data_IF_872338585483
#
_entry.id   IF_872338585483
#
_cell.length_a   1.000
_cell.length_b   1.000
_cell.length_c   1.000
_cell.angle_alpha   90.00
_cell.angle_beta   90.00
_cell.angle_gamma   90.00
#
_symmetry.space_group_name_H-M   'P 1'
#
loop_
_entity.id
_entity.type
_entity.pdbx_description
1 polymer ?
#
# COMPACT_ATOMS: atom_id res chain seq x y z
N UNK A 1 -17.77 -39.11 -15.34
CA UNK A 1 -16.99 -38.01 -15.19
C UNK A 1 -17.18 -36.89 -14.27
N UNK A 2 -16.04 -36.56 -12.90
CA UNK A 2 -16.41 -36.19 -11.90
C UNK A 2 -16.92 -34.41 -11.93
N UNK A 3 -18.12 -34.31 -12.06
CA UNK A 3 -18.55 -33.00 -12.01
C UNK A 3 -17.65 -31.27 -11.70
N UNK A 4 -16.81 -31.98 -10.69
CA UNK A 4 -15.91 -30.73 -9.86
C UNK A 4 -14.37 -30.46 -10.62
N UNK A 5 -14.65 -31.52 -11.85
CA UNK A 5 -13.05 -31.08 -12.36
C UNK A 5 -13.11 -29.81 -12.45
N UNK A 6 -11.78 -29.24 -12.44
CA UNK A 6 -10.80 -27.64 -12.66
C UNK A 6 -11.87 -27.68 -14.51
N UNK A 7 -12.57 -26.40 -14.22
CA UNK A 7 -13.07 -26.33 -15.68
C UNK A 7 -14.80 -26.71 -16.52
N UNK A 8 -15.37 -27.77 -14.92
CA UNK A 8 -16.77 -28.65 -15.26
C UNK A 8 -18.00 -27.45 -15.15
N UNK A 9 -18.61 -27.43 -15.38
CA UNK A 9 -19.99 -26.48 -15.29
C UNK A 9 -20.52 -26.43 -14.39
N UNK A 10 -20.56 -26.97 -13.12
CA UNK A 10 -20.91 -26.68 -11.85
C UNK A 10 -19.83 -25.70 -11.42
N UNK A 11 -18.40 -26.41 -11.71
CA UNK A 11 -17.50 -25.67 -11.45
C UNK A 11 -17.76 -24.38 -11.57
N UNK A 12 -17.84 -23.75 -12.83
CA UNK A 12 -17.75 -22.14 -13.54
C UNK A 12 -19.10 -21.29 -13.38
N UNK A 13 -19.97 -22.35 -12.27
CA UNK A 13 -21.46 -21.76 -12.08
C UNK A 13 -21.12 -21.19 -10.49
N UNK A 14 -20.66 -22.13 -9.64
CA UNK A 14 -20.28 -21.41 -8.26
C UNK A 14 -19.59 -20.60 -8.48
N UNK A 15 -18.41 -20.77 -9.11
CA UNK A 15 -17.17 -19.81 -9.06
C UNK A 15 -17.80 -18.10 -9.76
N UNK A 16 -18.44 -18.62 -10.70
CA UNK A 16 -18.79 -17.34 -11.50
C UNK A 16 -19.95 -16.27 -10.33
N UNK A 17 -20.75 -16.99 -9.75
CA UNK A 17 -21.77 -17.29 -8.41
C UNK A 17 -21.24 -16.07 -7.57
N UNK A 18 -19.83 -16.67 -7.05
CA UNK A 18 -19.18 -16.18 -5.60
C UNK A 18 -18.83 -15.27 -6.47
N UNK A 19 -18.09 -15.10 -7.33
CA UNK A 19 -17.35 -13.75 -7.64
C UNK A 19 -18.49 -12.41 -8.06
N UNK A 20 -19.37 -12.73 -8.54
CA UNK A 20 -20.66 -11.70 -8.28
C UNK A 20 -20.89 -11.10 -7.57
N UNK A 21 -20.72 -11.89 -5.78
CA UNK A 21 -21.18 -11.49 -4.78
C UNK A 21 -20.51 -10.83 -4.18
N UNK A 22 -18.88 -10.90 -4.50
CA UNK A 22 -17.83 -10.75 -3.96
C UNK A 22 -17.42 -8.58 -4.77
N UNK A 23 -17.88 -9.17 -5.83
CA UNK A 23 -18.17 -7.51 -6.30
C UNK A 23 -19.22 -6.83 -6.15
N UNK A 24 -20.16 -7.83 -5.71
CA UNK A 24 -21.23 -6.71 -5.72
C UNK A 24 -21.08 -5.62 -4.12
N UNK A 25 -20.49 -6.88 -3.07
CA UNK A 25 -19.72 -6.43 -1.62
C UNK A 25 -18.72 -5.14 -2.03
N UNK A 26 -17.91 -5.47 -2.67
CA UNK A 26 -17.20 -4.62 -2.59
C UNK A 26 -17.15 -3.33 -3.32
N UNK A 27 -18.27 -3.45 -4.28
CA UNK A 27 -18.82 -1.88 -4.77
C UNK A 27 -20.05 -1.32 -3.69
N UNK A 28 -20.61 -1.94 -3.22
CA UNK A 28 -21.17 -1.46 -2.01
C UNK A 28 -20.43 -0.76 -1.03
N UNK A 29 -19.55 -1.98 -0.42
CA UNK A 29 -18.11 -1.03 0.44
C UNK A 29 -17.77 0.27 -0.27
N UNK A 30 -17.42 -0.16 -1.45
CA UNK A 30 -16.66 1.09 -2.42
C UNK A 30 -17.16 2.32 -1.65
N UNK A 31 -18.60 2.30 -2.68
CA UNK A 31 -19.56 3.45 -2.86
C UNK A 31 -19.43 4.33 -1.30
N UNK A 32 -19.48 3.28 -0.31
CA UNK A 32 -19.71 4.28 1.17
C UNK A 32 -18.53 4.46 1.56
N UNK A 33 -17.58 4.18 1.46
CA UNK A 33 -16.47 4.58 2.17
C UNK A 33 -16.09 5.70 0.98
N UNK A 34 -16.27 5.56 -0.26
CA UNK A 34 -15.91 7.10 -1.06
C UNK A 34 -16.78 8.38 -0.90
N UNK A 35 -17.86 8.17 -0.44
CA UNK A 35 -18.86 8.99 0.08
C UNK A 35 -17.97 9.46 1.06
N UNK A 36 -17.95 8.67 2.60
CA UNK A 36 -16.95 9.62 3.91
C UNK A 36 -15.95 9.76 3.20
N UNK A 37 -15.21 9.62 2.41
CA UNK A 37 -13.94 9.99 1.77
C UNK A 37 -13.83 11.68 1.33
N UNK A 38 -15.00 11.98 0.60
CA UNK A 38 -15.22 12.68 -0.17
C UNK A 38 -15.84 14.06 0.86
N UNK A 39 -16.27 13.80 1.57
CA UNK A 39 -16.83 14.53 2.89
C UNK A 39 -15.84 15.08 3.80
N UNK A 40 -14.61 13.98 4.08
CA UNK A 40 -13.31 14.36 4.67
C UNK A 40 -12.72 15.17 3.84
N UNK A 41 -12.74 15.05 2.44
CA UNK A 41 -11.55 15.88 1.38
C UNK A 41 -12.07 17.15 1.64
N UNK A 42 -13.46 17.13 1.42
CA UNK A 42 -14.31 18.96 1.72
C UNK A 42 -14.05 19.79 2.92
N UNK A 43 -13.85 18.41 3.68
CA UNK A 43 -13.66 19.12 5.34
C UNK A 43 -12.03 19.70 5.19
N UNK A 44 -10.93 18.78 5.03
CA UNK A 44 -9.61 19.20 4.38
C UNK A 44 -9.54 20.73 4.10
N UNK A 45 -10.17 20.80 2.20
CA UNK A 45 -10.13 22.14 1.78
C UNK A 45 -10.77 22.76 2.48
N UNK A 46 -12.09 22.75 3.02
CA UNK A 46 -12.29 24.37 4.28
C UNK A 46 -11.55 24.94 4.86
N UNK A 47 -10.72 23.95 5.53
CA UNK A 47 -9.88 24.25 6.51
C UNK A 47 -8.41 24.92 6.29
N UNK A 48 -7.79 24.58 5.34
CA UNK A 48 -6.93 24.74 4.53
C UNK A 48 -6.77 26.10 3.57
N UNK A 49 -7.85 26.89 3.71
CA UNK A 49 -8.16 28.21 2.73
C UNK A 49 -7.33 28.75 1.51
N UNK A 50 -6.69 27.80 1.25
CA UNK A 50 -5.62 27.75 -0.10
C UNK A 50 -6.21 28.23 -0.80
N UNK A 51 -6.52 29.48 -1.95
CA UNK A 51 -6.95 30.13 -3.01
C UNK A 51 -5.98 29.47 -4.47
N UNK A 52 -5.93 28.01 -4.26
CA UNK A 52 -5.69 27.64 -5.32
C UNK A 52 -7.14 26.55 -6.52
N UNK A 53 -6.42 26.72 -7.46
CA UNK A 53 -7.83 26.69 -8.42
C UNK A 53 -7.93 25.36 -8.25
N UNK A 54 -9.53 24.98 -8.83
CA UNK A 54 -9.93 24.12 -9.44
C UNK A 54 -9.74 22.51 -9.03
N UNK A 55 -9.07 21.89 -7.96
CA UNK A 55 -8.26 20.64 -7.38
C UNK A 55 -9.98 19.85 -7.43
N UNK A 56 -10.72 19.37 -8.09
CA UNK A 56 -12.26 18.57 -7.57
C UNK A 56 -11.69 17.36 -6.82
N UNK A 57 -12.71 17.75 -5.73
CA UNK A 57 -12.55 16.73 -4.57
C UNK A 57 -13.12 14.95 -5.05
N UNK A 58 -14.14 15.03 -6.15
CA UNK A 58 -14.31 13.91 -6.62
C UNK A 58 -13.28 13.45 -7.91
N UNK A 59 -12.34 13.82 -7.90
CA UNK A 59 -11.20 13.32 -8.56
C UNK A 59 -10.20 12.95 -8.05
N UNK A 60 -9.80 13.55 -6.80
CA UNK A 60 -8.55 12.81 -5.49
C UNK A 60 -9.42 11.81 -5.09
N UNK A 61 -10.82 12.26 -4.74
CA UNK A 61 -11.43 10.64 -3.91
C UNK A 61 -11.72 9.62 -5.16
N UNK A 62 -11.32 9.70 -6.40
CA UNK A 62 -11.74 8.56 -7.68
C UNK A 62 -9.70 8.18 -7.55
N UNK A 63 -8.85 9.19 -7.38
CA UNK A 63 -7.43 8.75 -7.50
C UNK A 63 -7.12 7.47 -6.49
N UNK A 64 -7.37 7.83 -4.88
CA UNK A 64 -7.40 6.99 -3.88
C UNK A 64 -8.31 5.70 -3.70
N UNK A 65 -9.30 5.70 -4.74
CA UNK A 65 -9.78 4.20 -4.84
C UNK A 65 -9.07 3.10 -4.59
N UNK A 66 -8.13 2.87 -5.98
CA UNK A 66 -7.33 1.62 -5.41
C UNK A 66 -6.56 1.35 -4.60
N UNK A 67 -6.25 2.09 -3.61
CA UNK A 67 -5.53 1.79 -2.31
C UNK A 67 -6.94 1.94 -1.09
N UNK A 68 -7.91 2.08 -1.40
CA UNK A 68 -9.20 1.57 -0.56
C UNK A 68 -9.63 0.52 -0.53
N UNK A 69 -9.40 -0.05 -1.79
CA UNK A 69 -10.26 -1.20 -2.43
C UNK A 69 -8.81 -2.26 -1.72
N UNK A 70 -7.74 -2.31 -1.67
CA UNK A 70 -6.44 -3.10 -0.78
C UNK A 70 -6.99 -2.96 0.66
N UNK A 71 -7.01 -2.08 1.31
CA UNK A 71 -8.14 -1.78 2.86
C UNK A 71 -9.21 -2.82 2.71
N UNK A 72 -10.08 -2.60 1.97
CA UNK A 72 -11.55 -3.21 2.04
C UNK A 72 -11.66 -4.62 1.57
N UNK A 73 -11.33 -5.02 0.47
CA UNK A 73 -10.91 -6.09 0.24
C UNK A 73 -11.49 -7.58 0.61
N UNK A 74 -10.45 -7.87 1.74
CA UNK A 74 -10.69 -8.30 2.95
C UNK A 74 -11.82 -8.72 3.50
N UNK A 75 -12.68 -7.49 3.86
CA UNK A 75 -13.91 -7.48 4.29
C UNK A 75 -15.15 -7.41 3.28
N UNK A 76 -14.76 -7.60 2.17
CA UNK A 76 -15.74 -7.32 0.91
C UNK A 76 -15.54 -9.04 1.07
N UNK A 77 -14.67 -9.17 0.48
CA UNK A 77 -14.80 -11.26 0.43
C UNK A 77 -14.68 -12.04 2.00
N UNK A 78 -15.02 -11.57 2.78
CA UNK A 78 -15.52 -12.33 3.82
C UNK A 78 -16.91 -11.81 4.09
N UNK A 79 -17.58 -10.63 3.96
CA UNK A 79 -19.18 -10.41 3.39
C UNK A 79 -19.40 -10.74 2.62
N UNK A 80 -19.56 -11.26 1.09
CA UNK A 80 -19.85 -11.59 0.26
C UNK A 80 -19.70 -13.00 0.11
N UNK A 81 -18.70 -13.98 0.56
CA UNK A 81 -18.56 -15.38 0.99
C UNK A 81 -19.62 -15.94 1.98
N UNK A 82 -20.19 -14.57 3.09
CA UNK A 82 -21.27 -14.97 3.96
C UNK A 82 -22.61 -14.84 3.14
N UNK A 83 -22.61 -14.00 2.19
CA UNK A 83 -23.83 -13.45 1.51
C UNK A 83 -24.30 -14.69 0.64
N UNK A 84 -23.38 -15.17 -0.16
CA UNK A 84 -23.13 -15.97 -1.62
C UNK A 84 -23.47 -17.33 -0.95
N UNK A 85 -23.07 -17.80 0.53
CA UNK A 85 -23.52 -19.11 0.99
C UNK A 85 -24.66 -19.06 1.76
N UNK A 86 -24.97 -17.91 2.57
CA UNK A 86 -26.42 -17.78 2.46
C UNK A 86 -27.75 -18.00 1.26
N UNK A 87 -26.99 -17.65 0.28
CA UNK A 87 -28.22 -17.31 -0.95
C UNK A 87 -28.12 -19.08 -1.58
N UNK A 88 -26.77 -19.77 -1.29
CA UNK A 88 -26.73 -21.33 -1.84
C UNK A 88 -27.52 -22.00 -0.71
N UNK A 89 -27.47 -22.06 0.61
CA UNK A 89 -28.43 -22.33 1.42
C UNK A 89 -29.88 -22.23 2.08
N UNK A 90 -30.49 -21.31 0.83
CA UNK A 90 -31.97 -20.75 0.54
C UNK A 90 -32.13 -21.49 -0.76
N UNK A 91 -31.16 -21.54 -1.44
CA UNK A 91 -31.67 -22.30 -2.46
C UNK A 91 -31.60 -23.79 -2.63
N UNK A 92 -30.47 -24.51 -1.83
CA UNK A 92 -30.53 -25.50 -1.34
C UNK A 92 -29.57 -26.59 -2.51
N UNK A 93 -29.35 -25.18 -3.31
CA UNK A 93 -28.43 -26.12 -4.24
C UNK A 93 -27.15 -26.15 -3.74
N UNK A 94 -25.95 -25.99 -2.64
CA UNK A 94 -25.07 -26.63 -2.05
C UNK A 94 -25.26 -27.69 -1.24
N UNK A 95 -26.45 -27.87 -0.62
CA UNK A 95 -26.74 -29.13 0.57
C UNK A 95 -26.90 -30.44 -0.78
N UNK A 96 -27.64 -29.95 -1.79
CA UNK A 96 -27.74 -31.00 -3.14
C UNK A 96 -26.60 -31.70 -3.81
N UNK A 97 -25.32 -30.44 -3.34
CA UNK A 97 -24.17 -31.15 -4.24
C UNK A 97 -23.05 -31.79 -3.24
N UNK A 98 -23.51 -31.53 -2.29
CA UNK A 98 -22.72 -32.28 -0.91
C UNK A 98 -23.16 -33.25 -0.87
N UNK A 99 -24.72 -33.98 -1.38
CA UNK A 99 -25.67 -35.26 -1.21
C UNK A 99 -24.99 -36.11 -1.74
N UNK A 100 -23.88 -36.07 -2.73
CA UNK A 100 -23.56 -36.67 -3.50
C UNK A 100 -22.35 -37.34 -3.12
N UNK A 101 -21.89 -37.12 -1.62
CA UNK A 101 -20.75 -38.09 -0.80
C UNK A 101 -19.15 -37.98 -0.90
N UNK A 102 -19.52 -35.95 -1.88
CA UNK A 102 -18.13 -35.76 -1.78
C UNK A 102 -17.64 -34.79 -0.70
N UNK A 103 -16.36 -35.00 -0.57
CA UNK A 103 -15.83 -34.27 0.25
C UNK A 103 -16.20 -32.91 0.46
N UNK A 104 -15.86 -31.72 1.78
CA UNK A 104 -16.23 -30.73 1.73
C UNK A 104 -14.90 -29.60 0.72
N UNK A 105 -13.72 -30.28 0.50
CA UNK A 105 -12.58 -29.66 -0.05
C UNK A 105 -12.78 -29.19 -1.36
N UNK A 106 -13.22 -30.22 -1.96
CA UNK A 106 -13.51 -30.55 -3.58
C UNK A 106 -14.78 -29.73 -3.71
N UNK A 107 -16.03 -29.47 -3.03
CA UNK A 107 -17.57 -28.88 -3.24
C UNK A 107 -16.93 -27.25 -2.96
N UNK A 108 -15.68 -26.84 -2.00
CA UNK A 108 -15.50 -25.32 -1.84
C UNK A 108 -14.32 -25.41 -3.37
N UNK A 109 -14.02 -26.09 -3.96
CA UNK A 109 -12.72 -25.73 -4.74
C UNK A 109 -13.11 -24.61 -5.57
N UNK A 110 -14.44 -24.24 -6.14
CA UNK A 110 -14.73 -23.19 -6.92
C UNK A 110 -15.00 -21.66 -6.25
N UNK A 111 -14.66 -22.08 -5.03
CA UNK A 111 -15.04 -21.01 -3.91
C UNK A 111 -13.28 -20.12 -3.81
N UNK A 112 -12.59 -21.14 -3.19
CA UNK A 112 -11.29 -21.40 -3.13
C UNK A 112 -10.46 -20.79 -4.40
N UNK A 113 -10.78 -21.09 -5.52
CA UNK A 113 -9.83 -21.17 -6.92
C UNK A 113 -10.14 -19.07 -7.08
N UNK A 114 -11.19 -19.05 -7.00
CA UNK A 114 -12.07 -17.82 -6.96
C UNK A 114 -11.39 -16.51 -6.22
N UNK A 115 -11.15 -17.07 -5.08
CA UNK A 115 -10.49 -15.98 -3.85
C UNK A 115 -9.17 -15.98 -4.32
N UNK A 116 -8.63 -17.08 -4.38
CA UNK A 116 -7.16 -17.07 -4.84
C UNK A 116 -6.76 -15.97 -6.29
N UNK A 117 -7.96 -16.33 -7.45
CA UNK A 117 -7.73 -15.94 -8.37
C UNK A 117 -8.13 -14.10 -8.24
N UNK A 118 -8.75 -13.46 -6.90
CA UNK A 118 -8.87 -12.38 -7.11
C UNK A 118 -8.14 -11.69 -6.54
N UNK A 119 -7.49 -12.46 -6.35
CA UNK A 119 -6.19 -11.97 -4.91
C UNK A 119 -4.96 -11.93 -5.75
N UNK A 120 -4.37 -12.89 -7.05
CA UNK A 120 -3.63 -12.52 -8.12
C UNK A 120 -3.93 -11.05 -8.92
N UNK A 121 -4.91 -11.78 -8.85
CA UNK A 121 -5.80 -10.34 -10.39
C UNK A 121 -5.66 -9.18 -9.44
N UNK A 122 -6.06 -9.05 -7.85
CA UNK A 122 -5.54 -7.59 -6.96
C UNK A 122 -3.84 -7.33 -7.49
N UNK A 123 -2.91 -8.36 -7.06
CA UNK A 123 -1.78 -7.97 -7.02
C UNK A 123 -0.88 -7.55 -8.44
N UNK A 124 -1.74 -7.93 -9.48
CA UNK A 124 -1.32 -7.83 -11.09
C UNK A 124 -2.04 -6.71 -11.48
N UNK A 125 -3.35 -6.21 -11.09
CA UNK A 125 -3.45 -5.27 -11.62
C UNK A 125 -4.15 -3.98 -10.71
N UNK A 126 -4.52 -4.41 -10.07
CA UNK A 126 -4.99 -3.22 -8.89
C UNK A 126 -4.18 -2.49 -8.48
N UNK A 127 -2.91 -3.59 -7.78
CA UNK A 127 -2.30 -2.75 -7.33
C UNK A 127 -0.78 -1.75 -8.40
N UNK A 128 -0.38 -2.03 -9.53
CA UNK A 128 0.02 -1.07 -9.93
C UNK A 128 -0.61 0.10 -10.60
N UNK A 129 -2.17 -0.11 -10.68
CA UNK A 129 -2.91 0.71 -11.21
C UNK A 129 -2.86 1.84 -9.29
N UNK A 130 -3.23 1.41 -8.84
CA UNK A 130 -3.17 2.07 -7.72
C UNK A 130 -1.75 2.26 -7.34
N UNK A 131 -0.72 2.18 -7.21
CA UNK A 131 0.62 2.66 -7.25
C UNK A 131 0.78 4.17 -8.31
N UNK A 132 0.24 4.10 -9.30
CA UNK A 132 0.39 5.45 -10.54
C UNK A 132 -1.09 5.76 -9.98
N UNK A 133 -1.74 5.47 -8.85
CA UNK A 133 -3.14 6.50 -8.93
C UNK A 133 -2.66 7.29 -7.73
N UNK A 134 -2.10 6.74 -6.71
CA UNK A 134 -1.38 7.11 -5.45
C UNK A 134 -0.13 8.42 -5.48
N UNK A 135 0.28 8.18 -6.75
CA UNK A 135 1.33 9.06 -6.83
C UNK A 135 0.61 10.42 -7.69
N UNK A 136 -0.33 10.50 -8.41
CA UNK A 136 -1.05 11.34 -8.95
C UNK A 136 -1.42 12.07 -7.83
N UNK A 137 -2.16 11.02 -6.77
CA UNK A 137 -2.73 11.79 -5.48
C UNK A 137 -2.28 12.52 -4.58
N UNK A 138 -0.76 11.88 -4.43
CA UNK A 138 0.19 12.44 -3.57
C UNK A 138 0.63 13.78 -4.10
N UNK A 139 1.07 13.87 -5.39
CA UNK A 139 1.49 14.92 -5.83
C UNK A 139 0.11 16.17 -6.14
N UNK A 140 -1.15 16.03 -6.48
CA UNK A 140 -2.01 17.07 -5.81
C UNK A 140 -2.41 17.27 -4.50
N UNK A 141 -2.09 16.41 -3.78
CA UNK A 141 -2.24 16.94 -2.22
C UNK A 141 -1.16 17.69 -1.47
N UNK A 142 0.32 17.04 -1.98
CA UNK A 142 0.96 18.51 -1.95
C UNK A 142 0.74 19.85 -2.30
N UNK A 143 0.33 19.94 -3.30
CA UNK A 143 0.06 21.40 -4.11
C UNK A 143 -1.23 22.17 -3.08
N UNK A 144 -1.96 20.90 -2.71
CA UNK A 144 -3.32 21.41 -1.81
C UNK A 144 -2.69 22.31 -0.33
N UNK A 145 -1.56 21.23 0.04
CA UNK A 145 -1.28 22.23 1.53
C UNK A 145 0.11 22.90 2.02
N UNK A 146 -0.14 23.43 0.83
CA UNK A 146 1.40 24.21 0.36
C UNK A 146 2.76 23.91 0.87
N UNK A 147 2.34 22.59 0.91
CA UNK A 147 3.73 21.88 1.69
C UNK A 147 4.56 21.60 0.38
N UNK A 148 5.41 22.79 -0.32
CA UNK A 148 6.26 22.03 -0.82
C UNK A 148 7.47 21.22 -1.19
N UNK A 149 6.94 19.97 0.42
CA UNK A 149 7.83 19.09 0.84
C UNK A 149 8.25 18.01 0.00
N UNK A 150 7.72 17.58 -1.23
CA UNK A 150 8.54 16.59 -2.13
C UNK A 150 9.57 17.23 -3.03
N UNK A 151 11.07 17.44 -1.54
CA UNK A 151 11.89 17.80 -1.94
C UNK A 151 13.35 16.88 -2.28
N UNK A 152 12.63 15.78 -2.08
CA UNK A 152 13.54 14.47 -1.63
C UNK A 152 13.06 13.67 -3.07
N UNK A 153 13.77 13.38 -4.21
CA UNK A 153 13.32 12.71 -5.03
C UNK A 153 14.51 11.55 -4.72
N UNK A 154 14.41 10.11 -4.69
CA UNK A 154 15.29 8.69 -4.86
C UNK A 154 15.21 8.07 -6.12
N UNK A 155 16.84 8.17 -6.79
CA UNK A 155 16.79 7.40 -8.13
C UNK A 155 17.78 6.58 -7.91
N UNK A 156 18.51 5.37 -8.83
CA UNK A 156 19.34 4.48 -8.88
C UNK A 156 20.77 5.09 -8.96
N UNK A 157 20.85 6.69 -9.18
CA UNK A 157 22.18 7.52 -9.43
C UNK A 157 22.60 7.97 -8.11
N UNK A 158 21.81 7.58 -7.27
CA UNK A 158 21.57 8.34 -5.84
C UNK A 158 20.67 9.25 -5.54
N UNK A 159 20.78 10.46 -4.22
CA UNK A 159 19.59 10.61 -3.70
C UNK A 159 19.89 12.24 -4.19
N UNK A 160 18.56 12.74 -5.04
CA UNK A 160 18.11 13.50 -5.14
C UNK A 160 17.13 14.54 -4.21
N UNK A 161 18.27 15.92 -3.79
CA UNK A 161 17.20 17.06 -3.04
C UNK A 161 16.97 17.78 -3.85
N UNK A 162 15.90 18.82 -3.66
CA UNK A 162 15.92 20.40 -4.29
C UNK A 162 15.45 21.15 -3.08
N UNK A 163 16.01 22.39 -3.24
CA UNK A 163 16.08 23.05 -1.89
C UNK A 163 15.44 24.18 -3.05
N UNK A 164 14.73 25.51 -2.28
CA UNK A 164 14.80 26.68 -2.83
C UNK A 164 14.59 27.99 -1.97
N UNK A 165 15.93 28.51 -2.04
CA UNK A 165 15.77 29.69 -1.46
C UNK A 165 15.69 31.14 -2.00
N UNK A 166 14.97 31.64 -1.52
CA UNK A 166 14.28 33.21 -2.06
C UNK A 166 14.22 32.97 -3.79
N UNK A 167 14.95 33.05 -4.19
CA UNK A 167 14.80 33.13 -5.71
C UNK A 167 16.65 32.21 -6.73
N UNK A 168 17.19 31.82 -5.70
CA UNK A 168 18.22 30.41 -5.96
C UNK A 168 17.55 28.99 -6.20
N UNK A 169 17.62 28.34 -6.80
CA UNK A 169 16.68 26.93 -6.97
C UNK A 169 18.79 25.74 -6.59
N UNK A 170 18.40 25.14 -5.49
CA UNK A 170 19.37 24.27 -5.21
C UNK A 170 19.00 23.04 -5.48
N UNK A 171 19.83 22.64 -6.19
CA UNK A 171 19.44 20.66 -6.52
C UNK A 171 20.95 19.62 -6.32
N UNK A 172 20.54 19.40 -5.10
CA UNK A 172 21.62 18.49 -4.25
C UNK A 172 21.82 17.07 -4.74
N UNK A 173 22.86 16.39 -5.22
CA UNK A 173 23.24 14.49 -5.85
C UNK A 173 23.84 14.48 -4.66
N UNK A 174 23.37 13.20 -3.98
CA UNK A 174 24.57 12.09 -3.47
C UNK A 174 24.24 10.93 -3.18
N UNK A 175 25.69 10.28 -3.07
CA UNK A 175 25.64 8.85 -3.47
C UNK A 175 24.38 7.61 -2.48
N UNK A 176 24.55 8.55 -0.89
CA UNK A 176 23.78 8.00 0.48
C UNK A 176 23.23 8.99 1.48
N UNK A 177 22.64 8.43 2.05
CA UNK A 177 22.08 9.64 3.11
C UNK A 177 22.31 9.01 4.45
N UNK A 178 22.91 9.34 5.00
CA UNK A 178 22.66 8.75 6.89
C UNK A 178 21.56 9.66 7.48
N UNK A 179 20.36 8.86 8.07
CA UNK A 179 19.11 9.40 8.63
C UNK A 179 19.40 9.75 9.60
N UNK A 180 20.33 9.53 10.47
CA UNK A 180 20.99 9.43 11.77
C UNK A 180 21.39 10.97 12.13
N UNK A 181 22.07 10.79 11.34
CA UNK A 181 23.47 12.07 10.84
C UNK A 181 22.83 13.10 10.33
N UNK A 182 22.23 12.88 9.55
CA UNK A 182 21.58 13.74 8.11
C UNK A 182 22.43 14.13 7.72
N UNK A 183 23.31 13.19 7.39
CA UNK A 183 24.87 13.43 6.13
C UNK A 183 24.89 12.62 4.67
N UNK A 184 24.63 13.46 3.99
CA UNK A 184 24.99 13.32 2.60
C UNK A 184 26.48 12.45 2.41
N UNK A 185 26.93 11.78 1.59
CA UNK A 185 28.46 10.88 1.36
C UNK A 185 28.40 11.60 -0.42
N UNK A 186 29.53 12.04 -0.86
CA UNK A 186 30.06 12.37 -2.18
C UNK A 186 28.83 13.62 -2.89
N UNK A 187 28.03 14.60 -2.30
CA UNK A 187 27.09 15.41 -2.42
C UNK A 187 27.99 16.17 -3.99
N UNK A 188 27.08 15.96 -4.69
CA UNK A 188 27.25 17.08 -6.04
C UNK A 188 26.45 18.06 -6.01
N UNK A 189 26.11 19.51 -5.73
CA UNK A 189 25.26 20.64 -5.47
C UNK A 189 25.36 21.87 -6.79
N UNK A 190 24.14 21.52 -7.02
CA UNK A 190 24.02 22.33 -8.47
C UNK A 190 23.30 23.61 -7.70
N UNK A 191 23.63 24.97 -8.22
CA UNK A 191 23.22 25.76 -7.98
C UNK A 191 22.66 26.86 -8.97
N UNK A 192 21.07 26.85 -9.61
CA UNK A 192 20.47 27.59 -10.40
C UNK A 192 19.90 29.28 -9.85
N UNK A 193 20.08 30.45 -11.27
CA UNK A 193 19.77 31.63 -10.54
C UNK A 193 18.89 31.82 -12.04
N UNK A 194 17.69 32.26 -11.64
CA UNK A 194 16.29 32.68 -12.85
C UNK A 194 16.14 31.30 -13.03
N UNK A 195 15.51 30.26 -12.06
CA UNK A 195 15.01 28.99 -12.80
C UNK A 195 15.87 27.95 -13.65
N UNK A 196 16.64 28.66 -14.67
CA UNK A 196 17.26 27.43 -15.60
C UNK A 196 18.70 28.27 -15.91
N UNK A 197 18.83 28.77 -15.09
CA UNK A 197 20.82 29.76 -15.62
C UNK A 197 21.71 28.63 -14.76
N UNK A 198 22.73 27.83 -14.55
CA UNK A 198 23.45 27.03 -14.08
C UNK A 198 24.67 28.20 -13.50
N UNK A 199 24.71 28.73 -12.08
CA UNK A 199 25.60 29.19 -11.66
C UNK A 199 26.86 28.97 -11.18
N UNK A 200 26.72 27.72 -10.09
CA UNK A 200 27.83 27.06 -9.90
C UNK A 200 27.79 25.70 -9.47
N UNK A 201 28.81 24.58 -9.86
CA UNK A 201 28.35 23.18 -9.30
C UNK A 201 29.44 23.40 -8.15
N UNK A 202 29.48 22.63 -7.18
CA UNK A 202 30.04 22.24 -5.96
C UNK A 202 30.68 20.65 -5.50
N UNK A 203 31.34 19.63 -6.00
CA UNK A 203 31.62 18.64 -5.34
C UNK A 203 32.27 18.86 -3.92
N UNK A 204 31.88 17.85 -3.53
CA UNK A 204 32.31 17.68 -1.61
C UNK A 204 32.47 16.25 -1.40
N UNK A 205 33.16 15.79 -0.11
CA UNK A 205 33.46 14.27 0.30
C UNK A 205 32.35 13.98 1.09
N UNK A 206 31.80 15.11 1.74
CA UNK A 206 30.59 14.86 2.47
C UNK A 206 29.62 15.94 3.02
N UNK A 207 28.26 15.80 3.36
CA UNK A 207 27.40 17.27 3.62
C UNK A 207 26.43 16.97 4.72
N UNK A 208 26.39 17.57 5.68
CA UNK A 208 25.60 17.20 7.17
C UNK A 208 25.26 18.52 7.47
N UNK A 209 23.65 18.16 7.24
CA UNK A 209 22.90 19.12 7.70
C UNK A 209 22.74 19.49 9.77
N UNK A 210 22.77 20.53 9.27
CA UNK A 210 22.94 21.32 11.32
C UNK A 210 21.86 22.40 11.23
N UNK A 211 22.15 22.95 12.66
CA UNK A 211 20.73 24.44 12.62
C UNK A 211 21.01 25.01 11.61
N UNK A 212 22.79 26.00 11.49
CA UNK A 212 23.00 26.87 10.26
C UNK A 212 22.52 26.53 8.73
N UNK A 213 22.70 25.18 8.48
CA UNK A 213 21.85 24.83 6.97
C UNK A 213 23.08 23.67 6.83
N UNK A 214 23.46 23.22 5.46
CA UNK A 214 24.03 22.37 5.34
C UNK A 214 25.83 22.65 5.50
N UNK A 215 26.26 22.21 6.18
CA UNK A 215 27.86 21.94 6.19
C UNK A 215 28.30 21.02 5.53
N UNK A 216 28.93 21.46 4.66
CA UNK A 216 29.65 20.96 3.37
C UNK A 216 31.56 21.14 3.49
N UNK A 217 32.16 19.59 3.53
CA UNK A 217 33.40 19.32 3.74
C UNK A 217 34.14 19.16 2.60
N UNK A 218 35.07 19.58 2.38
CA UNK A 218 35.97 19.48 1.40
C UNK A 218 35.56 19.73 -0.03
N UNK A 219 35.16 20.87 -0.72
CA UNK A 219 33.79 21.14 -1.67
C UNK A 219 35.18 22.15 -2.25
N UNK A 220 35.34 21.55 -3.69
CA UNK A 220 35.83 21.83 -4.95
C UNK A 220 34.04 22.78 -5.55
N UNK A 221 34.30 24.15 -6.14
CA UNK A 221 33.35 24.50 -6.41
C UNK A 221 33.90 25.36 -7.94
N UNK A 222 33.13 24.63 -9.05
CA UNK A 222 33.13 25.12 -10.73
C UNK A 222 31.97 26.18 -10.85
N UNK A 223 32.45 27.50 -11.24
CA UNK A 223 31.75 28.46 -11.69
C UNK A 223 31.46 28.12 -13.43
N UNK A 224 30.48 29.15 -13.82
CA UNK A 224 29.77 28.56 -14.91
C UNK A 224 30.73 28.46 -16.06
N UNK A 225 31.83 29.82 -15.89
CA UNK A 225 33.09 29.83 -16.94
C UNK A 225 34.27 29.22 -16.56
N UNK A 226 34.14 27.68 -15.65
CA UNK A 226 34.70 26.64 -15.29
C UNK A 226 35.93 26.78 -15.05
N UNK A 227 36.34 28.20 -14.13
CA UNK A 227 37.15 28.22 -13.17
C UNK A 227 36.53 27.42 -11.69
N UNK A 228 37.72 26.94 -11.34
CA UNK A 228 37.52 26.29 -9.92
C UNK A 228 38.15 26.36 -8.78
N UNK A 229 38.05 26.46 -8.00
CA UNK A 229 38.47 26.68 -6.61
C UNK A 229 38.12 26.11 -5.36
N UNK A 230 38.84 25.54 -4.74
CA UNK A 230 38.64 24.53 -3.77
C UNK A 230 38.35 25.79 -2.30
N UNK A 231 36.80 25.32 -2.03
CA UNK A 231 36.54 26.41 -0.54
C UNK A 231 36.98 25.32 0.47
N UNK A 232 37.45 24.24 0.57
CA UNK A 232 37.25 23.62 2.01
C UNK A 232 35.67 23.42 2.68
N UNK A 233 35.55 23.95 3.97
CA UNK A 233 34.69 23.30 4.69
C UNK A 233 33.77 25.07 5.01
N UNK A 234 32.50 24.48 4.32
CA UNK A 234 31.72 25.74 4.50
C UNK A 234 29.87 25.40 4.37
N UNK A 235 29.69 26.79 4.62
CA UNK A 235 27.74 26.38 5.00
C UNK A 235 27.03 26.74 4.10
N UNK A 236 26.05 25.94 3.56
CA UNK A 236 25.15 26.49 2.69
C UNK A 236 23.61 27.20 3.50
N UNK A 237 23.54 27.72 3.50
CA UNK A 237 21.83 27.98 4.95
C UNK A 237 21.01 27.68 3.95
N UNK A 238 20.31 26.51 4.76
CA UNK A 238 19.00 25.70 4.00
C UNK A 238 17.70 26.53 5.57
N UNK A 239 16.55 26.33 4.40
CA UNK A 239 15.00 26.64 5.68
C UNK A 239 14.45 24.88 5.45
N UNK A 240 15.40 24.04 5.24
CA UNK A 240 15.19 22.32 5.21
C UNK A 240 15.29 21.84 7.07
N UNK A 241 14.39 21.61 7.37
CA UNK A 241 14.76 21.01 8.32
C UNK A 241 15.00 18.89 8.61
N UNK A 242 15.95 18.69 9.38
CA UNK A 242 15.81 17.04 9.52
C UNK A 242 14.54 16.54 9.39
N UNK A 243 13.71 16.92 10.19
CA UNK A 243 12.08 16.26 10.29
C UNK A 243 11.72 16.24 8.49
N UNK A 244 11.98 17.60 7.86
CA UNK A 244 11.38 17.38 6.62
C UNK A 244 11.79 16.56 5.54
N UNK A 245 13.11 16.17 5.51
CA UNK A 245 14.15 15.21 4.77
C UNK A 245 13.16 14.12 5.36
N UNK A 246 13.07 13.53 6.43
CA UNK A 246 12.45 11.97 6.92
C UNK A 246 11.17 12.11 6.13
N UNK A 247 9.83 12.94 6.26
CA UNK A 247 8.73 12.93 5.64
C UNK A 247 8.95 13.17 4.11
N UNK A 248 10.28 13.53 3.36
CA UNK A 248 9.67 13.58 2.00
C UNK A 248 9.88 12.45 1.32
N UNK A 249 10.26 11.40 1.55
CA UNK A 249 10.32 9.92 1.26
C UNK A 249 8.71 9.24 0.55
N UNK A 250 8.95 8.40 -0.77
CA UNK A 250 7.89 8.34 -1.46
C UNK A 250 7.26 7.24 -0.43
N UNK A 251 6.06 7.43 -0.29
CA UNK A 251 4.87 6.20 0.32
C UNK A 251 4.98 4.49 -0.04
N UNK A 252 5.01 3.63 0.45
CA UNK A 252 4.81 2.67 -0.06
C UNK A 252 3.91 2.16 -0.64
N UNK A 253 2.31 3.05 -1.10
CA UNK A 253 1.72 2.61 -1.89
C UNK A 253 1.76 2.95 -3.28
N UNK A 254 2.83 4.30 -3.19
CA UNK A 254 2.74 5.08 -4.56
C UNK A 254 4.00 4.19 -5.82
N UNK A 255 4.27 2.93 -5.19
CA UNK A 255 5.05 2.34 -5.94
C UNK A 255 4.45 0.87 -6.10
N UNK A 256 4.53 0.22 -7.66
CA UNK A 256 4.02 -1.14 -7.86
C UNK A 256 4.90 -2.07 -7.10
N UNK A 257 4.14 -2.88 -7.21
CA UNK A 257 4.58 -4.28 -6.73
C UNK A 257 5.67 -5.20 -7.78
N UNK A 258 5.82 -4.63 -8.98
CA UNK A 258 6.72 -4.58 -9.84
C UNK A 258 8.05 -3.70 -9.32
N UNK A 259 7.81 -2.58 -9.35
CA UNK A 259 9.02 -2.17 -9.02
C UNK A 259 9.76 -1.88 -7.85
N UNK A 260 8.68 -2.02 -6.97
CA UNK A 260 9.08 -2.29 -5.49
C UNK A 260 10.35 -2.90 -4.78
N UNK A 261 10.27 -4.52 -5.65
CA UNK A 261 11.70 -4.81 -5.15
C UNK A 261 13.15 -3.85 -5.74
N UNK A 262 12.94 -3.60 -6.56
CA UNK A 262 14.30 -2.55 -7.16
C UNK A 262 14.41 -1.64 -6.52
N UNK A 263 13.40 -0.55 -5.94
CA UNK A 263 13.27 0.10 -5.02
C UNK A 263 13.52 0.21 -4.39
N UNK A 264 13.22 -0.90 -3.58
CA UNK A 264 14.37 -0.87 -2.03
C UNK A 264 15.40 -1.81 -2.07
N UNK A 265 16.01 -1.93 -3.32
CA UNK A 265 17.69 -1.93 -3.19
C UNK A 265 18.13 -0.38 -3.22
N UNK A 266 17.41 0.24 -4.19
CA UNK A 266 17.91 1.88 -4.58
C UNK A 266 17.80 2.17 -2.82
N UNK A 267 16.75 2.56 -1.99
CA UNK A 267 16.85 2.78 -0.75
C UNK A 267 18.22 2.20 0.05
N UNK A 268 18.33 0.70 0.21
CA UNK A 268 19.07 0.29 0.71
C UNK A 268 20.61 0.57 0.19
N UNK A 269 20.76 0.97 -0.77
CA UNK A 269 22.12 1.68 -1.56
C UNK A 269 22.41 2.90 -1.26
N UNK A 270 21.16 3.70 -0.83
CA UNK A 270 21.14 4.68 -0.48
C UNK A 270 21.56 5.46 1.26
N UNK A 271 21.53 4.26 2.18
CA UNK A 271 21.33 4.37 3.37
C UNK A 271 20.41 3.95 3.92
N UNK A 272 18.83 4.44 3.16
CA UNK A 272 17.79 5.03 3.72
C UNK A 272 16.85 3.45 3.91
N UNK A 273 15.95 3.93 5.13
CA UNK A 273 15.20 2.87 5.86
C UNK A 273 14.18 2.09 5.54
N UNK A 274 14.44 0.72 4.69
CA UNK A 274 13.72 -0.44 3.66
C UNK A 274 12.69 -0.47 4.44
N UNK A 275 12.11 -0.68 5.65
CA UNK A 275 11.73 -1.50 6.49
C UNK A 275 9.95 -1.35 6.17
N UNK A 276 9.73 -0.12 6.03
CA UNK A 276 8.58 -0.35 5.49
C UNK A 276 7.47 -1.02 4.15
N UNK A 277 8.89 -0.33 3.41
CA UNK A 277 8.66 -1.24 1.92
C UNK A 277 8.83 -2.83 1.56
N UNK A 278 9.59 -2.97 2.35
CA UNK A 278 9.60 -4.42 2.50
C UNK A 278 8.48 -5.42 3.31
N UNK A 279 7.71 -4.54 4.16
CA UNK A 279 6.71 -5.08 5.19
C UNK A 279 5.98 -4.91 3.57
N UNK A 280 5.48 -3.96 2.88
CA UNK A 280 4.36 -3.65 2.44
C UNK A 280 4.36 -4.73 0.94
N UNK A 281 5.92 -4.86 0.50
CA UNK A 281 6.08 -6.34 -0.08
C UNK A 281 5.72 -7.54 -0.16
N UNK A 282 6.24 -7.95 0.98
CA UNK A 282 5.71 -9.55 1.92
C UNK A 282 3.87 -9.19 1.87
N UNK A 283 3.22 -8.30 2.38
CA UNK A 283 1.96 -7.91 3.12
C UNK A 283 1.50 -8.34 1.29
N UNK A 284 1.94 -7.69 0.08
CA UNK A 284 0.95 -7.96 -1.22
C UNK A 284 1.21 -8.94 -1.74
N UNK A 285 2.57 -9.64 -1.73
CA UNK A 285 2.76 -11.20 -1.99
C UNK A 285 1.73 -12.00 -0.76
N UNK A 286 1.33 -11.84 -0.07
CA UNK A 286 1.27 -12.64 1.01
C UNK A 286 -1.25 -12.38 1.41
N UNK A 287 -1.13 -11.90 0.53
CA UNK A 287 -2.79 -10.92 0.28
C UNK A 287 -3.99 -12.19 -0.50
N UNK A 288 -2.76 -12.83 -1.71
CA UNK A 288 -4.03 -14.04 -2.18
C UNK A 288 -4.33 -14.92 -1.37
N UNK A 289 -3.10 -15.65 -0.26
CA UNK A 289 -3.95 -16.59 0.43
C UNK A 289 -4.21 -15.81 1.94
N UNK A 290 -4.25 -14.56 2.18
CA UNK A 290 -5.35 -13.99 3.27
C UNK A 290 -6.25 -13.95 2.84
N UNK A 291 -7.04 -13.71 1.40
CA UNK A 291 -8.58 -14.10 0.79
C UNK A 291 -8.81 -15.17 0.58
N UNK A 292 -7.66 -16.00 0.58
CA UNK A 292 -8.21 -17.80 0.44
C UNK A 292 -8.75 -18.24 2.15
N UNK A 293 -7.91 -17.57 2.78
CA UNK A 293 -8.11 -18.11 4.46
C UNK A 293 -9.19 -17.32 4.84
N UNK A 294 -9.50 -16.17 4.91
CA UNK A 294 -10.79 -15.77 4.95
C UNK A 294 -12.80 -15.85 4.03
N UNK A 295 -12.15 -16.53 3.31
CA UNK A 295 -13.19 -17.49 2.31
C UNK A 295 -13.78 -18.61 3.01
N UNK A 296 -12.45 -19.30 3.43
CA UNK A 296 -12.44 -20.44 4.73
C UNK A 296 -13.74 -20.32 6.01
N UNK A 297 -13.01 -19.25 6.60
CA UNK A 297 -13.87 -18.88 7.52
C UNK A 297 -15.06 -18.59 7.72
N UNK A 298 -15.04 -17.78 6.39
CA UNK A 298 -16.69 -16.98 6.28
C UNK A 298 -16.85 -18.39 5.90
N UNK A 299 -16.71 -18.99 5.11
CA UNK A 299 -17.56 -20.51 4.96
C UNK A 299 -18.30 -21.24 5.82
N UNK A 300 -16.76 -21.39 7.46
CA UNK A 300 -17.39 -22.36 8.33
C UNK A 300 -18.35 -21.27 9.10
N UNK A 301 -18.61 -20.04 9.04
CA UNK A 301 -19.69 -19.54 10.02
C UNK A 301 -20.87 -19.43 9.39
N UNK A 302 -20.82 -19.71 7.86
CA UNK A 302 -22.50 -19.62 7.81
C UNK A 302 -23.07 -20.99 7.82
N UNK A 303 -22.05 -21.78 8.05
CA UNK A 303 -22.85 -23.11 7.93
C UNK A 303 -23.95 -23.50 8.73
N UNK A 304 -23.49 -22.39 10.01
CA UNK A 304 -23.52 -23.11 11.21
C UNK A 304 -25.08 -22.11 11.48
N UNK A 305 -25.34 -21.54 11.10
CA UNK A 305 -26.97 -20.83 11.31
C UNK A 305 -28.22 -20.66 9.84
N UNK A 306 -28.69 -21.30 9.70
CA UNK A 306 -30.38 -21.68 9.35
C UNK A 306 -31.35 -20.85 9.60
N UNK A 307 -31.12 -20.08 10.37
CA UNK A 307 -32.56 -19.62 10.81
C UNK A 307 -32.53 -18.06 9.93
N UNK A 308 -34.00 -17.49 9.96
CA UNK A 308 -34.21 -15.99 9.20
C UNK A 308 -33.43 -14.90 10.16
N UNK A 309 -33.54 -15.17 11.87
CA UNK A 309 -33.40 -14.03 12.73
C UNK A 309 -32.02 -13.80 13.15
N UNK A 310 -31.22 -15.28 12.63
CA UNK A 310 -30.02 -15.21 12.94
C UNK A 310 -28.83 -14.43 11.83
N UNK A 311 -29.04 -14.12 10.76
CA UNK A 311 -28.62 -13.48 9.38
C UNK A 311 -27.84 -12.20 9.99
N UNK A 312 -28.57 -11.37 10.73
CA UNK A 312 -28.39 -10.07 11.47
C UNK A 312 -27.15 -10.30 12.26
N UNK A 313 -27.31 -11.53 12.71
CA UNK A 313 -25.91 -12.29 14.32
C UNK A 313 -24.94 -12.86 13.31
N UNK A 314 -24.92 -12.70 11.70
CA UNK A 314 -23.74 -13.19 11.51
C UNK A 314 -23.28 -12.35 10.81
N UNK A 315 -23.71 -11.29 10.08
CA UNK A 315 -23.13 -10.68 10.12
C UNK A 315 -22.48 -9.17 10.93
N UNK A 316 -22.62 -9.78 11.63
CA UNK A 316 -22.29 -8.69 13.12
C UNK A 316 -21.00 -9.73 13.43
N UNK A 317 -20.89 -11.27 13.56
CA UNK A 317 -19.94 -11.81 13.87
C UNK A 317 -19.20 -11.67 12.98
N UNK A 318 -18.94 -11.91 11.86
CA UNK A 318 -18.46 -11.70 10.58
C UNK A 318 -17.55 -10.29 10.56
N UNK A 319 -18.28 -9.09 10.73
CA UNK A 319 -17.50 -7.63 10.79
C UNK A 319 -16.69 -8.06 11.86
N UNK A 320 -16.98 -8.48 12.94
CA UNK A 320 -16.19 -8.51 14.41
C UNK A 320 -14.84 -9.50 13.89
N UNK A 321 -14.65 -10.64 13.02
CA UNK A 321 -13.77 -11.67 13.08
C UNK A 321 -13.07 -10.46 11.38
N UNK A 322 -13.54 -10.26 10.94
CA UNK A 322 -12.75 -8.96 9.80
C UNK A 322 -11.45 -8.04 10.50
N UNK A 323 -12.71 -7.44 11.50
CA UNK A 323 -12.20 -6.30 12.42
C UNK A 323 -10.94 -7.02 12.69
N UNK A 324 -11.05 -8.64 13.74
CA UNK A 324 -10.07 -9.05 14.72
C UNK A 324 -8.80 -9.30 13.92
N UNK A 325 -8.88 -9.38 12.27
CA UNK A 325 -8.10 -9.66 11.14
C UNK A 325 -7.19 -8.49 11.05
N UNK A 326 -8.15 -7.63 10.48
CA UNK A 326 -7.49 -5.75 10.07
C UNK A 326 -6.35 -6.09 11.42
N UNK A 327 -7.06 -5.75 12.55
CA UNK A 327 -6.41 -5.16 13.92
C UNK A 327 -4.74 -6.11 14.32
N UNK A 328 -4.81 -7.50 13.99
CA UNK A 328 -3.45 -8.32 13.65
C UNK A 328 -2.97 -8.17 12.91
N UNK A 329 -3.12 -7.73 11.68
CA UNK A 329 -2.43 -7.44 10.41
C UNK A 329 -1.79 -6.14 10.74
N UNK A 330 -2.17 -5.21 11.42
CA UNK A 330 -2.28 -3.72 11.89
C UNK A 330 -0.83 -4.03 12.71
N UNK A 331 -1.32 -5.03 13.68
CA UNK A 331 -0.27 -5.43 15.13
C UNK A 331 1.12 -5.79 14.45
N UNK A 332 0.49 -6.56 13.67
CA UNK A 332 2.38 -6.94 12.88
C UNK A 332 2.84 -6.51 12.15
N UNK A 333 2.34 -4.99 11.41
CA UNK A 333 2.80 -4.33 10.86
C UNK A 333 3.60 -3.76 11.82
N UNK A 334 3.04 -2.72 13.11
CA UNK A 334 3.86 -2.27 13.70
C UNK A 334 4.75 -2.60 14.60
N UNK A 335 4.86 -4.31 14.77
CA UNK A 335 6.08 -4.33 15.28
C UNK A 335 6.73 -5.02 14.09
N UNK A 336 6.91 -4.95 12.91
CA UNK A 336 7.83 -4.93 12.05
C UNK A 336 8.86 -4.04 11.62
N UNK A 337 7.57 -2.80 11.67
CA UNK A 337 8.39 -1.06 11.77
C UNK A 337 9.21 -0.80 12.78
N UNK A 338 8.63 -1.51 13.71
CA UNK A 338 9.29 -1.42 15.38
C UNK A 338 10.83 -2.09 15.06
N UNK A 339 11.41 -3.09 14.52
CA UNK A 339 12.69 -3.69 14.02
C UNK A 339 12.59 -5.09 15.12
N UNK A 340 11.49 -5.33 15.83
CA UNK A 340 11.17 -6.61 16.69
C UNK A 340 10.93 -7.86 16.33
N UNK A 341 10.84 -7.56 15.09
CA UNK A 341 10.24 -8.63 14.25
C UNK A 341 10.88 -8.27 12.43
N UNK A 342 11.33 -9.36 11.87
CA UNK A 342 11.88 -9.47 10.74
C UNK A 342 10.78 -9.29 9.29
N UNK A 343 10.99 -8.05 8.67
CA UNK A 343 9.86 -7.76 7.63
C UNK A 343 9.44 -8.66 6.90
N UNK A 344 10.26 -9.36 6.89
CA UNK A 344 9.29 -11.31 5.96
C UNK A 344 8.19 -11.73 6.91
N UNK A 345 8.28 -12.02 8.39
CA UNK A 345 7.50 -12.55 9.40
C UNK A 345 6.35 -11.75 9.56
N UNK A 346 6.76 -10.16 9.53
CA UNK A 346 5.70 -9.78 9.93
C UNK A 346 4.06 -8.98 8.83
N UNK A 347 4.89 -9.07 7.84
CA UNK A 347 4.04 -9.31 6.66
C UNK A 347 3.47 -10.73 5.93
N UNK A 348 4.07 -12.26 6.00
CA UNK A 348 3.57 -13.31 5.81
C UNK A 348 2.43 -13.72 7.21
N UNK A 349 2.83 -13.80 8.29
CA UNK A 349 2.07 -14.00 9.59
C UNK A 349 0.31 -13.88 9.98
N UNK A 350 0.23 -12.48 9.10
CA UNK A 350 -1.65 -12.96 9.22
C UNK A 350 -2.32 -13.26 8.12
N UNK A 351 -1.16 -13.60 6.90
CA UNK A 351 -2.12 -14.69 5.80
C UNK A 351 -1.72 -16.01 6.64
N UNK A 352 -0.69 -16.38 6.63
CA UNK A 352 -0.52 -17.76 6.84
C UNK A 352 -1.66 -18.12 8.40
N UNK A 353 -1.93 -17.35 9.28
CA UNK A 353 -2.42 -17.98 10.83
C UNK A 353 -3.83 -17.68 9.94
N UNK A 354 -4.67 -17.05 9.33
CA UNK A 354 -5.40 -16.89 8.68
C UNK A 354 -5.76 -18.30 7.90
N UNK A 355 -5.03 -18.32 7.00
CA UNK A 355 -4.91 -19.58 6.08
C UNK A 355 -5.15 -20.73 7.22
N UNK A 356 -4.40 -20.96 8.44
CA UNK A 356 -4.27 -21.75 9.20
C UNK A 356 -5.34 -22.95 9.69
N UNK A 357 -5.99 -21.31 10.57
CA UNK A 357 -7.11 -21.61 11.00
C UNK A 357 -8.08 -21.72 10.31
N UNK A 358 -8.28 -20.99 9.04
CA UNK A 358 -9.06 -21.10 8.16
C UNK A 358 -9.56 -22.56 7.67
N UNK A 359 -8.22 -23.24 7.03
CA UNK A 359 -8.21 -24.75 7.06
C UNK A 359 -8.71 -25.84 8.52
N UNK A 360 -8.25 -25.02 9.60
CA UNK A 360 -8.56 -26.23 10.73
C UNK A 360 -10.37 -25.90 10.54
N UNK A 361 -10.60 -24.81 10.62
CA UNK A 361 -12.08 -24.82 10.39
C UNK A 361 -12.73 -25.67 9.82
N UNK A 362 -12.50 -25.77 8.43
CA UNK A 362 -12.88 -26.63 7.22
C UNK A 362 -13.01 -28.03 7.59
N UNK A 363 -11.70 -28.19 7.98
CA UNK A 363 -11.78 -29.80 8.28
C UNK A 363 -12.51 -30.37 9.44
N UNK A 364 -12.01 -29.65 10.36
CA UNK A 364 -13.88 -30.01 11.72
C UNK A 364 -15.05 -29.68 11.03
N UNK A 365 -15.45 -29.32 9.93
CA UNK A 365 -16.58 -29.58 9.00
C UNK A 365 -16.76 -30.95 8.01
N UNK A 366 -15.93 -31.54 8.22
CA UNK A 366 -16.21 -32.67 6.99
C UNK A 366 -16.08 -34.16 8.35
N UNK A 367 -15.77 -34.23 9.31
CA UNK A 367 -15.36 -34.65 10.42
C UNK A 367 -17.10 -34.80 10.97
N UNK A 368 -18.01 -34.21 10.63
CA UNK A 368 -19.47 -34.00 11.41
C UNK A 368 -20.31 -33.86 10.16
#
# INVERSE_FOLDING_TARGET
MNPFFIFGTLFRYFASYYTRWILLCLFGLTIIISVIQSVELMRQKSVNKSDVQEISVPVLAILNLPNIIEVILPFAVLIGTMLCFNAWNKSNEFIVTRGFGQSIWLSLSPVLVSALGIGILFVMVINPIGAVTSKRYDSQMATLSGDTSNNLTISESGIWLRDMQDDVKIIINGDALNMKTAQISNPTIYSFVNGFELNWRVEAQSMQLTQMGWEVNDGTKWDSDGLNADLGTFIIPTNLGAVDLSRSGQSPHSISVYALPHFINVLERAGLPTINHEIHFNKILAFPLLLVGISMIATRITFRSINRGRQMKLIIKGLGIATCIFIFSYLMHVMGTSLTVPAVVAGWTPAISVFLIGSIMLARLDEN
#
